data_IF_557412022566
#
_entry.id   IF_557412022566
#
_cell.length_a   1.000
_cell.length_b   1.000
_cell.length_c   1.000
_cell.angle_alpha   90.00
_cell.angle_beta   90.00
_cell.angle_gamma   90.00
#
_symmetry.space_group_name_H-M   'P 1'
#
loop_
_entity.id
_entity.type
_entity.pdbx_description
1 polymer ?
#
# COMPACT_ATOMS: atom_id res chain seq x y z
N UNK A 1 6.75 11.77 -14.70
CA UNK A 1 7.85 10.49 -13.60
C UNK A 1 8.96 11.53 -13.27
N UNK A 2 8.85 12.08 -11.43
CA UNK A 2 9.92 12.55 -10.99
C UNK A 2 10.74 11.75 -9.64
N UNK A 3 11.88 11.95 -9.91
CA UNK A 3 12.77 10.94 -8.85
C UNK A 3 12.66 11.52 -7.28
N UNK A 4 12.22 10.80 -6.14
CA UNK A 4 12.18 11.21 -5.16
C UNK A 4 13.48 11.78 -4.37
N UNK A 5 13.07 13.10 -4.03
CA UNK A 5 14.28 13.98 -3.36
C UNK A 5 14.87 13.91 -1.87
N UNK A 6 14.29 13.14 -1.14
CA UNK A 6 14.75 12.15 0.29
C UNK A 6 15.65 11.26 -0.13
N UNK A 7 16.32 11.15 1.00
CA UNK A 7 17.46 9.99 0.45
C UNK A 7 17.19 8.64 1.34
N UNK A 8 15.95 8.61 2.18
CA UNK A 8 16.05 6.94 2.93
C UNK A 8 14.85 6.47 1.81
N UNK A 9 14.78 6.43 0.89
CA UNK A 9 14.34 5.65 -0.22
C UNK A 9 13.84 6.24 -1.63
N UNK A 10 14.63 4.85 -2.57
CA UNK A 10 14.34 5.16 -3.51
C UNK A 10 12.79 4.53 -4.54
N UNK A 11 12.87 5.73 -5.50
CA UNK A 11 11.55 5.81 -5.51
C UNK A 11 10.98 7.14 -6.72
N UNK A 12 9.61 7.26 -7.13
CA UNK A 12 9.09 8.33 -7.85
C UNK A 12 7.98 8.65 -7.34
N UNK A 13 7.74 9.92 -7.85
CA UNK A 13 6.31 10.72 -7.62
C UNK A 13 5.43 10.00 -8.20
N UNK A 14 4.08 10.19 -7.69
CA UNK A 14 3.13 9.07 -8.50
C UNK A 14 2.15 10.21 -8.85
N UNK A 15 1.62 9.85 -10.12
CA UNK A 15 0.71 11.10 -10.80
C UNK A 15 -0.92 11.09 -9.53
N UNK A 16 -1.44 9.25 -9.82
CA UNK A 16 -2.89 9.46 -9.50
C UNK A 16 -3.09 9.71 -7.65
N UNK A 17 -4.11 10.05 -7.26
CA UNK A 17 -4.36 11.04 -5.81
C UNK A 17 -4.82 9.46 -4.58
N UNK A 18 -4.70 7.79 -5.24
CA UNK A 18 -4.49 7.33 -4.73
C UNK A 18 -3.28 6.58 -3.59
N UNK A 19 -2.45 7.14 -4.12
CA UNK A 19 -1.14 6.84 -3.56
C UNK A 19 0.03 8.30 -3.66
N UNK A 20 1.03 8.66 -3.44
CA UNK A 20 2.18 9.82 -3.54
C UNK A 20 3.10 9.39 -4.07
N UNK A 21 3.93 8.03 -4.23
CA UNK A 21 4.98 7.73 -4.86
C UNK A 21 4.96 5.70 -5.08
N UNK A 22 5.85 5.33 -6.05
CA UNK A 22 6.27 4.28 -6.38
C UNK A 22 7.94 4.16 -5.92
N UNK A 23 7.46 3.01 -5.00
CA UNK A 23 9.00 2.50 -4.20
C UNK A 23 9.82 1.61 -4.91
N UNK A 24 11.30 1.25 -5.31
CA UNK A 24 11.91 0.60 -5.71
C UNK A 24 12.93 0.51 -5.04
N UNK A 25 13.67 -1.15 -4.26
CA UNK A 25 14.58 -1.89 -4.12
C UNK A 25 14.91 -2.66 -4.50
N UNK A 26 16.35 -3.39 -3.89
CA UNK A 26 16.43 -4.46 -4.42
C UNK A 26 16.89 -5.52 -3.59
N UNK A 27 16.09 -6.91 -4.02
CA UNK A 27 16.04 -7.82 -2.70
C UNK A 27 17.82 -8.32 -2.59
N UNK A 28 17.95 -8.19 -1.28
CA UNK A 28 19.77 -8.37 -1.52
C UNK A 28 20.04 -9.89 -1.67
N UNK A 29 19.33 -10.81 -1.15
CA UNK A 29 20.05 -11.92 -1.45
C UNK A 29 18.62 -12.55 -3.24
N UNK A 30 17.90 -12.61 -3.23
CA UNK A 30 17.62 -13.02 -5.06
C UNK A 30 18.12 -11.92 -5.94
N UNK A 31 18.33 -10.50 -6.07
CA UNK A 31 18.57 -9.64 -6.90
C UNK A 31 17.49 -9.24 -7.58
N UNK A 32 16.53 -9.37 -7.14
CA UNK A 32 14.64 -8.84 -7.52
C UNK A 32 14.61 -8.02 -8.01
N UNK A 33 14.46 -6.95 -8.68
CA UNK A 33 13.64 -5.68 -8.57
C UNK A 33 12.07 -5.77 -7.76
N UNK A 34 12.37 -4.84 -6.17
CA UNK A 34 10.98 -5.01 -5.68
C UNK A 34 10.55 -3.68 -6.05
N UNK A 35 9.17 -3.78 -6.56
CA UNK A 35 8.33 -2.12 -6.58
C UNK A 35 7.10 -2.39 -6.23
N UNK A 36 6.89 -1.43 -4.85
CA UNK A 36 5.95 -1.25 -3.82
C UNK A 36 4.95 0.17 -4.18
N UNK A 37 3.88 -0.20 -4.12
CA UNK A 37 3.11 1.17 -3.57
C UNK A 37 1.68 1.02 -3.02
N UNK A 38 1.48 1.75 -1.87
CA UNK A 38 1.21 1.99 -0.61
C UNK A 38 -0.39 2.92 -1.06
N UNK A 39 -1.37 2.43 -2.04
CA UNK A 39 -2.81 3.09 -1.93
C UNK A 39 -3.46 3.33 -0.61
N UNK A 40 -4.13 4.37 -0.42
CA UNK A 40 -4.98 4.57 0.70
C UNK A 40 -4.17 4.87 1.70
N UNK A 41 -2.82 5.11 1.89
CA UNK A 41 -1.81 5.61 3.20
C UNK A 41 -2.38 6.58 4.06
N UNK A 42 -3.61 7.51 3.25
CA UNK A 42 -3.93 8.35 4.13
C UNK A 42 -5.68 8.55 4.23
N UNK A 43 -6.22 8.96 4.58
CA UNK A 43 -7.68 8.77 4.23
C UNK A 43 -8.34 9.58 3.29
N UNK A 44 -7.49 10.98 2.65
CA UNK A 44 -7.49 11.44 1.86
C UNK A 44 -7.43 10.47 0.44
N UNK A 45 -6.04 9.83 0.37
CA UNK A 45 -6.01 9.23 -0.68
C UNK A 45 -6.61 7.88 -0.78
N UNK A 46 -7.59 7.32 0.23
CA UNK A 46 -8.84 6.26 0.59
C UNK A 46 -10.01 7.01 -0.10
N UNK A 47 -10.71 7.99 0.05
CA UNK A 47 -11.48 8.53 -0.82
C UNK A 47 -11.11 8.31 -2.13
N UNK A 48 -10.33 8.08 -2.78
CA UNK A 48 -9.68 7.73 -4.40
C UNK A 48 -10.27 6.62 -4.98
N UNK A 49 -10.04 5.41 -3.71
CA UNK A 49 -10.19 4.26 -3.86
C UNK A 49 -11.41 3.18 -3.49
N UNK A 50 -11.88 4.31 -2.49
CA UNK A 50 -13.03 3.57 -2.01
C UNK A 50 -14.28 4.24 -2.41
N UNK A 51 -14.32 4.73 -3.51
CA UNK A 51 -15.26 5.36 -4.52
C UNK A 51 -16.52 4.55 -4.77
N UNK A 52 -16.15 2.82 -4.82
CA UNK A 52 -16.73 1.79 -5.21
C UNK A 52 -16.03 0.63 -4.12
N UNK A 53 -16.18 -0.37 -4.11
CA UNK A 53 -15.54 -1.56 -3.58
C UNK A 53 -14.45 -2.20 -4.58
N UNK A 54 -13.27 -1.38 -3.79
CA UNK A 54 -11.96 -1.62 -4.53
C UNK A 54 -10.89 -2.77 -5.05
N UNK A 55 -10.91 -2.58 -6.55
CA UNK A 55 -10.80 -3.93 -6.90
C UNK A 55 -9.10 -3.73 -7.45
N UNK A 56 -8.59 -4.31 -7.87
CA UNK A 56 -7.13 -4.40 -8.43
C UNK A 56 -6.75 -5.43 -8.76
N UNK A 57 -5.99 -5.31 -10.05
CA UNK A 57 -5.59 -6.28 -11.12
C UNK A 57 -4.86 -7.91 -10.91
N UNK A 58 -4.73 -8.88 -10.52
CA UNK A 58 -3.89 -9.91 -9.95
C UNK A 58 -2.26 -9.72 -10.78
N UNK A 59 -2.58 -9.10 -11.84
CA UNK A 59 -0.98 -9.29 -12.54
C UNK A 59 -1.01 -7.74 -12.96
N UNK A 60 0.38 -7.25 -13.42
CA UNK A 60 0.74 -5.96 -14.68
C UNK A 60 1.34 -6.79 -16.38
N UNK A 61 0.72 -6.01 -16.93
CA UNK A 61 1.85 -6.15 -18.10
C UNK A 61 2.85 -5.09 -18.22
N UNK A 62 3.61 -5.82 -18.38
CA UNK A 62 5.13 -4.79 -18.11
C UNK A 62 6.23 -5.24 -19.04
N UNK A 63 6.50 -4.16 -20.26
CA UNK A 63 7.41 -4.11 -21.54
C UNK A 63 7.07 -6.18 -21.84
N UNK A 64 5.45 -6.04 -22.31
CA UNK A 64 5.13 -7.46 -23.05
C UNK A 64 4.78 -8.54 -22.15
N UNK A 65 5.61 -8.67 -20.62
CA UNK A 65 5.43 -9.42 -19.93
C UNK A 65 4.50 -9.50 -18.18
N UNK A 66 3.87 -10.50 -18.07
CA UNK A 66 3.10 -10.68 -17.04
C UNK A 66 3.72 -11.13 -15.83
N UNK A 67 3.48 -10.15 -14.89
CA UNK A 67 3.70 -9.90 -13.44
C UNK A 67 2.96 -9.93 -12.62
N UNK A 68 2.65 -11.08 -11.71
CA UNK A 68 1.85 -11.23 -10.77
C UNK A 68 1.99 -10.01 -9.33
N UNK A 69 0.74 -9.63 -8.92
CA UNK A 69 0.46 -8.68 -7.73
C UNK A 69 0.44 -9.68 -6.38
N UNK A 70 1.24 -9.26 -5.86
CA UNK A 70 1.36 -9.42 -3.77
C UNK A 70 0.52 -8.13 -3.65
N UNK A 71 -0.77 -8.40 -3.30
CA UNK A 71 -1.27 -7.63 -2.44
C UNK A 71 -1.36 -8.06 -1.13
N UNK A 72 -1.47 -6.86 0.11
CA UNK A 72 -1.48 -6.89 1.41
C UNK A 72 -2.35 -5.65 2.13
N UNK A 73 -2.80 -5.80 3.14
CA UNK A 73 -3.34 -4.78 3.84
C UNK A 73 -2.68 -4.12 5.04
N UNK A 74 -3.11 -2.44 4.99
CA UNK A 74 -2.55 -1.66 6.23
C UNK A 74 -3.54 -1.05 6.55
N UNK A 75 -3.37 -0.77 8.46
CA UNK A 75 -4.16 -0.01 9.11
C UNK A 75 -3.30 1.28 9.34
N UNK A 76 -3.23 2.18 9.42
CA UNK A 76 -2.27 3.31 10.09
C UNK A 76 -3.16 3.90 10.70
N UNK A 77 -2.40 4.06 11.94
CA UNK A 77 -2.63 5.12 13.02
C UNK A 77 -1.79 6.37 13.56
N UNK A 78 -2.60 7.72 13.33
CA UNK A 78 -1.97 8.60 13.31
C UNK A 78 -2.08 10.07 14.09
N UNK A 79 -0.84 10.96 14.36
CA UNK A 79 -1.23 11.78 15.26
C UNK A 79 -0.64 12.62 14.42
N UNK A 80 0.12 13.36 14.58
CA UNK A 80 0.63 14.85 14.28
C UNK A 80 1.77 13.94 13.79
N UNK A 81 2.25 12.62 13.90
CA UNK A 81 3.11 11.63 13.31
C UNK A 81 2.73 10.61 13.31
N UNK A 82 3.15 9.34 12.83
CA UNK A 82 3.10 8.11 12.75
C UNK A 82 2.84 7.45 14.40
N UNK A 83 2.35 6.87 14.83
CA UNK A 83 1.91 6.54 16.06
C UNK A 83 2.04 5.04 15.65
N UNK A 84 1.66 4.40 15.47
CA UNK A 84 1.21 2.83 15.13
C UNK A 84 0.59 2.04 13.81
N UNK A 85 0.04 0.98 13.48
CA UNK A 85 -0.09 0.75 12.46
C UNK A 85 0.05 -1.21 12.46
N UNK A 86 -0.89 -1.57 11.76
CA UNK A 86 -1.25 -3.07 10.88
C UNK A 86 -0.85 -3.03 9.82
N UNK A 87 -0.36 -4.67 9.15
CA UNK A 87 0.76 -4.90 8.19
C UNK A 87 -0.26 -6.25 8.22
N UNK A 88 -1.40 -6.60 7.55
CA UNK A 88 -1.96 -8.01 7.35
C UNK A 88 -2.38 -8.23 6.08
N UNK A 89 -2.30 -9.55 6.24
CA UNK A 89 -2.37 -10.72 5.21
C UNK A 89 -3.59 -10.89 4.61
N UNK A 90 -4.54 -11.53 3.58
CA UNK A 90 -6.10 -12.33 3.44
C UNK A 90 -6.50 -12.40 4.78
N UNK A 91 -5.48 -14.08 5.17
CA UNK A 91 -5.77 -14.86 5.73
C UNK A 91 -5.72 -14.01 7.58
N UNK A 92 -5.30 -12.80 7.77
CA UNK A 92 -5.94 -12.34 9.02
C UNK A 92 -6.70 -11.94 9.00
N UNK A 93 -8.04 -12.34 7.79
CA UNK A 93 -9.55 -11.20 8.41
C UNK A 93 -10.28 -12.14 8.15
N UNK A 94 -11.13 -12.12 9.42
CA UNK A 94 -12.24 -13.19 9.51
C UNK A 94 -13.64 -12.59 8.48
N UNK A 95 -13.32 -11.06 8.12
CA UNK A 95 -14.65 -10.73 7.82
C UNK A 95 -14.02 -9.73 6.87
N UNK A 96 -14.71 -9.32 5.49
CA UNK A 96 -14.03 -8.42 5.43
C UNK A 96 -13.68 -6.95 5.58
N UNK A 97 -12.86 -6.40 5.97
CA UNK A 97 -12.66 -5.22 6.86
C UNK A 97 -13.11 -3.82 5.62
N UNK A 98 -12.76 -4.64 4.48
CA UNK A 98 -12.01 -2.95 3.35
C UNK A 98 -13.18 -2.54 2.53
N UNK A 99 -14.32 -2.37 3.26
CA UNK A 99 -15.60 -1.83 2.60
C UNK A 99 -15.26 -0.58 2.05
N UNK A 100 -16.18 0.32 1.00
CA UNK A 100 -16.97 0.99 1.11
C UNK A 100 -17.35 2.00 2.29
N UNK A 101 -18.07 1.17 2.84
CA UNK A 101 -19.04 1.53 4.13
C UNK A 101 -17.80 2.08 5.31
N UNK A 102 -17.15 1.03 5.51
CA UNK A 102 -16.57 0.83 6.72
C UNK A 102 -15.47 1.74 6.49
N UNK A 103 -14.84 2.02 5.59
CA UNK A 103 -14.26 2.87 5.56
C UNK A 103 -14.36 4.22 5.34
N UNK A 104 -16.01 4.54 5.30
CA UNK A 104 -16.78 6.15 4.99
C UNK A 104 -16.85 6.19 6.68
N UNK A 105 -17.33 5.19 7.20
CA UNK A 105 -17.77 5.41 9.17
C UNK A 105 -16.72 5.57 9.80
N UNK A 106 -15.80 4.58 9.64
CA UNK A 106 -14.43 4.35 10.85
C UNK A 106 -12.83 4.55 10.47
N UNK A 107 -12.67 5.63 9.27
CA UNK A 107 -11.94 6.34 8.72
C UNK A 107 -11.82 7.67 9.33
N UNK A 108 -10.15 8.32 9.36
CA UNK A 108 -10.10 9.64 9.25
C UNK A 108 -10.36 9.71 11.30
N UNK A 109 -10.87 10.91 11.58
CA UNK A 109 -10.47 11.49 13.22
C UNK A 109 -11.49 10.39 14.00
N UNK A 110 -11.21 9.72 14.85
CA UNK A 110 -11.28 9.27 16.31
C UNK A 110 -10.93 9.79 17.72
N UNK A 111 -11.92 10.21 18.13
CA UNK A 111 -11.74 10.79 19.56
C UNK A 111 -11.75 9.87 20.40
N UNK A 112 -11.30 9.74 21.40
CA UNK A 112 -11.48 9.56 22.73
C UNK A 112 -12.10 8.11 22.87
N UNK A 113 -13.70 8.71 23.50
CA UNK A 113 -14.80 8.59 23.53
C UNK A 113 -15.34 7.48 22.35
N UNK A 114 -14.95 7.49 21.19
CA UNK A 114 -14.93 6.31 19.69
C UNK A 114 -13.77 5.50 20.15
N UNK A 115 -13.06 5.18 20.94
CA UNK A 115 -11.81 3.99 20.72
C UNK A 115 -12.68 2.56 20.79
N UNK A 116 -13.10 2.67 21.62
CA UNK A 116 -14.09 1.01 21.91
C UNK A 116 -15.00 0.87 20.73
N UNK A 117 -15.62 1.76 19.53
CA UNK A 117 -16.15 1.52 18.67
C UNK A 117 -14.75 0.87 17.44
N UNK A 118 -13.53 1.44 17.74
CA UNK A 118 -12.44 0.84 16.59
C UNK A 118 -12.13 -0.27 17.15
N UNK A 119 -12.32 -0.45 18.51
CA UNK A 119 -11.87 -1.72 19.40
C UNK A 119 -12.82 -2.98 18.40
N UNK A 120 -14.10 -2.78 18.79
CA UNK A 120 -15.18 -3.55 18.55
C UNK A 120 -14.86 -4.02 16.87
N UNK A 121 -14.93 -2.82 15.69
CA UNK A 121 -14.62 -2.94 14.42
C UNK A 121 -13.25 -4.40 14.33
N UNK A 122 -12.39 -3.55 14.93
CA UNK A 122 -11.25 -4.65 14.76
C UNK A 122 -11.45 -5.99 15.31
N UNK A 123 -12.36 -6.18 16.51
CA UNK A 123 -12.55 -7.51 16.88
C UNK A 123 -13.42 -7.90 16.22
N UNK A 124 -14.00 -7.01 15.45
CA UNK A 124 -15.18 -8.00 14.42
C UNK A 124 -14.77 -8.87 13.09
N UNK A 125 -13.50 -7.69 12.85
CA UNK A 125 -13.01 -8.17 11.18
C UNK A 125 -11.74 -9.13 11.29
N UNK A 126 -10.35 -8.72 12.55
CA UNK A 126 -9.47 -9.07 12.30
C UNK A 126 -9.46 -10.59 12.84
N UNK A 127 -8.42 -11.69 12.91
CA UNK A 127 -8.68 -13.01 13.49
C UNK A 127 -7.51 -13.18 13.95
N UNK A 128 -5.92 -12.61 14.30
CA UNK A 128 -5.33 -12.08 14.61
C UNK A 128 -5.19 -11.34 15.65
N UNK A 129 -4.03 -11.42 17.03
CA UNK A 129 -3.83 -10.31 17.32
C UNK A 129 -3.12 -9.32 17.94
N UNK A 130 -4.23 -8.76 16.69
CA UNK A 130 -3.92 -7.50 16.28
C UNK A 130 -3.44 -6.00 17.72
N UNK A 131 -3.89 -6.35 19.17
CA UNK A 131 -4.01 -5.32 20.20
C UNK A 131 -2.17 -5.34 20.38
N UNK A 132 -1.65 -6.66 19.92
CA UNK A 132 -0.10 -6.90 20.56
C UNK A 132 0.57 -6.48 18.97
N UNK A 133 0.28 -6.69 18.00
CA UNK A 133 0.78 -6.37 16.70
C UNK A 133 0.79 -4.91 16.56
N UNK A 134 -0.27 -4.40 16.98
CA UNK A 134 0.02 -2.34 16.64
C UNK A 134 0.61 -1.91 18.22
N UNK A 135 0.75 -2.63 18.83
CA UNK A 135 1.14 -2.28 20.70
C UNK A 135 -0.09 -0.95 21.39
N UNK A 136 -1.54 -1.35 21.17
CA UNK A 136 -2.41 -0.77 21.03
C UNK A 136 -2.18 -0.27 22.67
N UNK A 137 -2.48 -1.16 23.42
CA UNK A 137 -2.66 -0.40 25.13
C UNK A 137 -1.55 0.80 25.38
N UNK A 138 -0.03 -0.26 24.62
CA UNK A 138 0.69 1.25 25.10
C UNK A 138 0.95 2.26 24.21
N UNK A 139 0.77 2.18 23.20
CA UNK A 139 0.73 3.43 22.14
C UNK A 139 -0.32 4.49 21.70
N UNK A 140 -1.66 3.43 22.76
CA UNK A 140 -3.26 4.22 22.33
C UNK A 140 -3.77 4.93 23.52
N UNK A 141 -4.14 3.26 24.15
CA UNK A 141 -4.78 3.37 25.79
C UNK A 141 -4.29 4.13 26.61
N UNK A 142 -2.65 3.83 27.12
CA UNK A 142 -2.24 4.47 27.99
C UNK A 142 -1.47 5.54 27.69
N UNK A 143 -1.72 6.34 26.28
CA UNK A 143 -1.07 7.75 26.45
C UNK A 143 -1.87 8.94 26.55
N UNK A 144 -1.42 10.06 26.60
CA UNK A 144 -2.25 11.02 26.95
C UNK A 144 -2.97 11.71 25.65
N UNK A 145 -3.53 11.15 24.83
CA UNK A 145 -3.78 10.86 23.44
C UNK A 145 -5.13 11.42 24.31
N UNK A 146 -6.08 12.24 23.28
CA UNK A 146 -7.67 12.41 23.20
C UNK A 146 -8.47 12.27 21.91
N UNK A 147 -7.26 12.10 20.68
CA UNK A 147 -7.90 11.82 19.60
C UNK A 147 -6.68 11.29 18.33
N UNK A 148 -7.26 10.57 17.49
CA UNK A 148 -6.23 9.90 16.41
C UNK A 148 -6.88 9.87 15.14
N UNK A 149 -6.06 10.00 13.92
CA UNK A 149 -6.21 10.04 12.24
C UNK A 149 -6.17 8.24 12.32
N UNK A 150 -7.28 7.72 12.25
CA UNK A 150 -7.21 6.04 10.98
C UNK A 150 -7.55 6.09 10.19
N UNK A 151 -6.52 5.27 8.90
CA UNK A 151 -6.44 5.04 7.45
C UNK A 151 -6.25 3.44 7.06
N UNK A 152 -7.65 3.05 6.30
CA UNK A 152 -7.28 1.79 5.37
C UNK A 152 -6.55 1.91 4.13
N UNK A 153 -5.53 1.07 4.18
CA UNK A 153 -4.57 1.02 3.07
C UNK A 153 -4.20 -0.04 2.66
N UNK A 154 -3.76 -0.52 1.32
CA UNK A 154 -3.12 -1.73 0.78
C UNK A 154 -1.35 -1.18 0.53
N UNK A 155 -0.82 -2.67 0.78
CA UNK A 155 0.69 -2.75 0.20
C UNK A 155 0.41 -3.58 -1.40
N UNK A 156 0.39 -2.86 -2.42
CA UNK A 156 0.89 -3.64 -3.55
C UNK A 156 2.29 -3.74 -3.81
N UNK A 157 2.51 -4.56 -4.21
CA UNK A 157 4.10 -5.25 -4.64
C UNK A 157 4.06 -6.17 -6.23
N UNK A 158 5.10 -5.84 -6.79
CA UNK A 158 5.60 -6.71 -8.12
C UNK A 158 6.89 -6.93 -7.69
N UNK A 159 7.17 -7.59 -8.34
CA UNK A 159 8.95 -8.62 -7.99
C UNK A 159 9.26 -8.81 -10.00
N UNK A 160 10.21 -7.93 -10.07
CA UNK A 160 10.79 -8.06 -11.62
C UNK A 160 12.15 -9.58 -10.81
N UNK A 161 11.99 -10.16 -11.73
CA UNK A 161 13.27 -11.53 -12.00
C UNK A 161 14.53 -10.93 -12.03
N UNK A 162 15.54 -11.31 -11.50
CA UNK A 162 17.30 -10.73 -11.54
C UNK A 162 17.75 -11.26 -13.43
N UNK A 163 16.72 -12.30 -13.83
CA UNK A 163 17.19 -12.79 -14.78
C UNK A 163 16.98 -11.59 -15.96
N UNK A 164 15.29 -11.33 -15.86
CA UNK A 164 15.01 -10.30 -16.36
C UNK A 164 15.50 -9.21 -16.45
N UNK A 165 16.16 -8.71 -15.79
CA UNK A 165 17.72 -7.59 -15.16
C UNK A 165 18.40 -8.01 -15.89
N UNK A 166 19.00 -8.60 -15.73
CA UNK A 166 20.41 -9.01 -16.31
C UNK A 166 20.61 -9.19 -17.77
N UNK A 167 19.08 -9.26 -18.69
CA UNK A 167 19.24 -9.00 -20.19
C UNK A 167 18.60 -8.15 -20.37
N UNK A 168 18.51 -7.20 -19.56
CA UNK A 168 18.49 -5.39 -19.83
C UNK A 168 19.70 -4.79 -19.89
N UNK A 169 20.28 -5.04 -18.87
CA UNK A 169 21.73 -4.38 -18.07
C UNK A 169 22.89 -5.26 -18.44
N UNK A 170 22.97 -5.16 -20.51
CA UNK A 170 24.37 -5.74 -20.66
C UNK A 170 25.33 -5.07 -21.64
N UNK A 171 25.01 -3.59 -21.61
CA UNK A 171 25.80 -3.08 -22.03
C UNK A 171 26.02 -1.61 -20.73
N UNK A 172 26.97 -1.39 -20.13
CA UNK A 172 27.43 -1.18 -19.09
C UNK A 172 27.11 0.76 -19.68
N UNK A 173 27.56 1.18 -20.92
CA UNK A 173 27.52 2.50 -20.98
C UNK A 173 26.26 2.58 -21.62
N UNK A 174 24.97 1.82 -21.64
CA UNK A 174 23.64 1.91 -22.36
C UNK A 174 22.15 1.76 -21.23
N UNK A 175 22.21 2.42 -20.30
CA UNK A 175 21.00 2.50 -19.08
C UNK A 175 19.33 2.69 -19.70
N UNK A 176 19.83 2.77 -21.07
CA UNK A 176 18.36 2.54 -21.94
C UNK A 176 17.12 1.55 -21.61
N UNK A 177 18.08 0.76 -21.84
CA UNK A 177 16.51 -0.77 -21.30
C UNK A 177 15.81 -0.80 -20.20
N UNK A 178 16.71 -0.34 -19.23
CA UNK A 178 16.60 -0.30 -17.86
C UNK A 178 15.69 0.92 -17.49
N UNK A 179 16.03 1.80 -17.48
CA UNK A 179 15.24 3.25 -17.97
C UNK A 179 13.31 3.00 -19.00
N UNK A 180 13.63 2.30 -19.14
CA UNK A 180 12.20 2.11 -20.02
C UNK A 180 11.54 0.77 -19.17
N UNK A 181 12.21 0.09 -18.91
CA UNK A 181 11.71 -0.69 -17.66
C UNK A 181 10.84 -0.15 -16.63
N UNK A 182 11.66 0.87 -15.90
CA UNK A 182 11.41 1.66 -15.24
C UNK A 182 9.78 2.20 -15.65
N UNK A 183 9.69 2.94 -16.65
CA UNK A 183 8.52 3.78 -17.65
C UNK A 183 7.55 3.03 -17.40
N UNK A 184 7.83 2.13 -17.88
CA UNK A 184 7.02 0.50 -18.04
C UNK A 184 6.32 0.52 -17.03
N UNK A 185 7.11 0.06 -16.02
CA UNK A 185 6.21 -0.08 -14.46
C UNK A 185 5.62 0.86 -14.10
N UNK A 186 6.14 2.09 -14.47
CA UNK A 186 5.32 2.89 -13.69
C UNK A 186 4.03 3.57 -14.06
N UNK A 187 4.03 3.26 -15.31
CA UNK A 187 2.61 2.92 -16.88
C UNK A 187 1.97 2.20 -16.52
N UNK A 188 1.85 1.29 -16.01
CA UNK A 188 1.42 0.06 -15.83
C UNK A 188 0.97 -0.04 -14.54
N UNK A 189 1.21 0.45 -13.64
CA UNK A 189 0.82 0.99 -11.78
C UNK A 189 -0.48 2.13 -12.20
N UNK A 190 -0.05 3.00 -12.85
CA UNK A 190 -0.29 3.95 -13.15
C UNK A 190 -2.08 3.77 -13.83
N UNK A 191 -2.01 3.22 -14.99
CA UNK A 191 -3.29 2.77 -15.71
C UNK A 191 -3.76 1.35 -15.66
N UNK A 192 -3.27 0.62 -15.10
CA UNK A 192 -3.77 -0.82 -15.10
C UNK A 192 -4.09 -1.58 -14.01
N UNK A 193 -3.46 -1.00 -12.61
CA UNK A 193 -3.32 -1.14 -10.70
C UNK A 193 -5.02 -1.65 -10.74
N UNK A 194 -5.39 -0.17 -10.83
CA UNK A 194 -6.69 -0.13 -10.16
C UNK A 194 -7.55 0.12 -11.12
N UNK A 195 -8.61 -1.31 -10.90
CA UNK A 195 -10.18 -1.43 -11.77
C UNK A 195 -11.20 -0.83 -11.54
N UNK A 196 -11.64 0.26 -12.41
CA UNK A 196 -12.53 1.27 -12.23
C UNK A 196 -13.72 0.60 -12.68
N UNK A 197 -13.99 0.01 -13.26
CA UNK A 197 -15.27 -0.23 -14.04
C UNK A 197 -14.93 -1.97 -14.06
N UNK A 198 -16.00 -2.97 -13.71
CA UNK A 198 -16.11 -4.28 -13.65
C UNK A 198 -16.22 -4.38 -15.11
N UNK A 199 -15.25 -5.67 -15.53
CA UNK A 199 -15.27 -6.13 -16.58
C UNK A 199 -16.72 -6.71 -16.96
N UNK A 200 -17.52 -5.87 -17.96
CA UNK A 200 -18.99 -6.36 -18.23
C UNK A 200 -18.77 -7.18 -18.95
#
# INVERSE_FOLDING_TARGET
MEKLTYRDRLGTTFTPKWANELLFDINAETGELVVEIYPGNTKGQGYHIFQSEPQFSQQLKIDGELYAIEKSYHIKIMGQSYITGLWLAEDDFKKNLYTKRNFNQYTGRVRKESWKDTEALLDEHISCDWRSKCKWEDKILKSNRTRFDISFGYLIKIKIPFERLSQLDVDHNDITPLANLIESIYKAFETSLLIKEPLI
#
